data_IF_273258931330
#
_entry.id   IF_273258931330
#
_cell.length_a   1.000
_cell.length_b   1.000
_cell.length_c   1.000
_cell.angle_alpha   90.00
_cell.angle_beta   90.00
_cell.angle_gamma   90.00
#
_symmetry.space_group_name_H-M   'P 1'
#
loop_
_entity.id
_entity.type
_entity.pdbx_description
1 polymer ?
#
# COMPACT_ATOMS: atom_id res chain seq x y z
N UNK A 1 80.13 -56.24 -36.64
CA UNK A 1 81.10 -55.12 -36.65
C UNK A 1 80.62 -53.97 -36.33
N UNK A 2 81.20 -53.34 -35.55
CA UNK A 2 83.02 -52.63 -35.48
C UNK A 2 82.87 -51.82 -34.53
N UNK A 3 84.15 -52.13 -33.38
CA UNK A 3 84.22 -51.64 -32.24
C UNK A 3 85.37 -50.26 -32.10
N UNK A 4 85.19 -49.43 -31.15
CA UNK A 4 85.93 -48.68 -30.82
C UNK A 4 86.49 -47.25 -31.31
N UNK A 5 87.17 -46.22 -30.42
CA UNK A 5 87.56 -46.08 -29.48
C UNK A 5 87.59 -44.77 -28.64
N UNK A 6 87.80 -44.73 -27.17
CA UNK A 6 88.14 -44.09 -26.07
C UNK A 6 88.24 -42.34 -25.87
N UNK A 7 88.02 -42.45 -24.42
CA UNK A 7 88.93 -41.67 -23.47
C UNK A 7 89.03 -39.87 -23.36
N UNK A 8 89.27 -39.05 -22.58
CA UNK A 8 89.25 -39.37 -21.04
C UNK A 8 88.56 -37.90 -20.45
N UNK A 9 87.99 -37.59 -18.88
CA UNK A 9 88.54 -36.53 -18.32
C UNK A 9 87.76 -36.57 -17.08
N UNK A 10 88.03 -36.31 -16.07
CA UNK A 10 87.43 -35.89 -14.59
C UNK A 10 86.77 -34.68 -14.38
N UNK A 11 86.08 -34.60 -12.84
CA UNK A 11 85.86 -33.42 -12.16
C UNK A 11 84.55 -32.96 -12.08
N UNK A 12 83.97 -32.46 -10.56
CA UNK A 12 83.52 -31.70 -10.14
C UNK A 12 81.37 -32.14 -10.12
N UNK A 13 80.61 -31.75 -9.14
CA UNK A 13 80.64 -30.83 -8.08
C UNK A 13 79.92 -31.22 -7.41
N UNK A 14 79.82 -30.80 -5.88
CA UNK A 14 78.76 -30.90 -5.09
C UNK A 14 77.45 -30.79 -5.12
N UNK A 15 76.50 -31.24 -4.34
CA UNK A 15 75.14 -30.19 -4.52
C UNK A 15 74.76 -29.53 -3.48
N UNK A 16 74.25 -28.43 -3.24
CA UNK A 16 73.81 -27.48 -2.28
C UNK A 16 72.50 -27.95 -1.64
N UNK A 17 72.47 -27.75 -0.47
CA UNK A 17 71.54 -28.40 0.25
C UNK A 17 70.62 -27.25 0.42
N UNK A 18 69.06 -27.27 0.29
CA UNK A 18 68.55 -25.75 0.38
C UNK A 18 67.86 -25.24 1.36
N UNK A 19 68.20 -23.98 1.28
CA UNK A 19 67.77 -22.58 2.30
C UNK A 19 66.53 -22.74 2.50
N UNK A 20 65.95 -23.50 4.19
CA UNK A 20 64.83 -23.04 4.38
C UNK A 20 64.43 -21.60 4.64
N UNK A 21 63.65 -21.26 3.93
CA UNK A 21 62.85 -20.02 3.72
C UNK A 21 62.34 -20.10 5.64
N UNK A 22 62.59 -19.16 6.68
CA UNK A 22 62.00 -18.81 7.90
C UNK A 22 61.02 -18.45 7.78
N UNK A 23 59.57 -18.70 7.43
CA UNK A 23 58.35 -18.20 7.70
C UNK A 23 58.91 -17.25 9.36
N UNK A 24 58.66 -15.34 9.30
CA UNK A 24 59.05 -14.83 10.29
C UNK A 24 57.22 -14.43 11.15
N UNK A 25 57.01 -15.70 11.86
CA UNK A 25 55.63 -15.30 11.74
C UNK A 25 55.66 -13.84 12.82
N UNK A 26 54.74 -13.27 12.10
CA UNK A 26 54.69 -11.72 12.65
C UNK A 26 53.73 -11.66 13.93
N UNK A 27 53.81 -11.77 15.41
CA UNK A 27 53.53 -11.70 16.23
C UNK A 27 52.74 -9.88 16.30
N UNK A 28 51.24 -10.34 16.77
CA UNK A 28 50.38 -9.16 16.75
C UNK A 28 50.77 -8.21 17.36
N UNK A 29 50.74 -6.99 17.80
CA UNK A 29 51.24 -6.19 18.64
C UNK A 29 49.40 -5.66 19.80
N UNK A 30 49.36 -5.63 20.60
CA UNK A 30 48.23 -4.97 21.41
C UNK A 30 47.74 -3.77 21.00
N UNK A 31 48.90 -2.68 20.31
CA UNK A 31 48.61 -1.52 19.55
C UNK A 31 47.90 -1.62 18.70
N UNK A 32 48.16 -2.63 17.55
CA UNK A 32 47.60 -2.95 16.25
C UNK A 32 46.49 -3.37 16.23
N UNK A 33 45.78 -4.53 17.47
CA UNK A 33 44.73 -4.50 17.68
C UNK A 33 44.29 -3.24 17.66
N UNK A 34 44.48 -2.50 18.61
CA UNK A 34 43.70 -1.27 19.48
C UNK A 34 43.25 -0.66 18.23
N UNK A 35 43.92 -0.04 17.35
CA UNK A 35 43.98 1.20 16.72
C UNK A 35 43.26 0.09 16.04
N UNK A 36 43.13 -0.96 15.47
CA UNK A 36 41.66 -1.78 14.56
C UNK A 36 40.19 -1.51 14.94
N UNK A 37 39.66 -1.86 15.96
CA UNK A 37 38.98 -1.61 17.37
C UNK A 37 38.40 -0.05 17.30
N UNK A 38 39.50 0.48 17.41
CA UNK A 38 38.97 2.04 17.06
C UNK A 38 38.64 2.36 16.05
N UNK A 39 39.70 2.41 14.84
CA UNK A 39 38.88 2.33 13.17
C UNK A 39 37.20 1.68 13.01
N UNK A 40 37.28 0.34 13.28
CA UNK A 40 36.09 -0.03 12.97
C UNK A 40 35.18 1.10 14.07
N UNK A 41 35.31 0.79 15.12
CA UNK A 41 33.91 1.28 16.15
C UNK A 41 33.72 2.62 15.52
N UNK A 42 34.77 3.88 14.72
CA UNK A 42 34.66 4.63 14.06
C UNK A 42 34.11 4.34 12.73
N UNK A 43 34.03 4.02 12.23
CA UNK A 43 33.66 3.47 11.11
C UNK A 43 32.34 3.18 11.27
N UNK A 44 31.47 2.33 11.74
CA UNK A 44 30.15 2.03 12.50
C UNK A 44 29.64 3.21 12.91
N UNK A 45 30.32 4.01 13.86
CA UNK A 45 29.50 5.21 14.45
C UNK A 45 29.05 6.11 13.45
N UNK A 46 29.51 6.00 12.42
CA UNK A 46 29.57 6.72 11.23
C UNK A 46 28.66 6.82 10.29
N UNK A 47 28.65 5.25 10.57
CA UNK A 47 27.60 4.15 9.17
C UNK A 47 26.11 4.42 9.75
N UNK A 48 25.65 4.12 11.53
CA UNK A 48 24.44 3.84 11.83
C UNK A 48 23.27 5.01 11.79
N UNK A 49 24.05 6.41 11.77
CA UNK A 49 22.87 7.31 11.47
C UNK A 49 22.57 7.64 9.72
N UNK A 50 23.21 7.31 8.49
CA UNK A 50 22.40 7.00 7.98
C UNK A 50 21.93 6.24 7.28
N UNK A 51 21.55 4.89 8.12
CA UNK A 51 20.71 3.96 8.14
C UNK A 51 18.90 4.52 8.05
N UNK A 52 18.90 5.22 8.71
CA UNK A 52 17.77 5.89 9.85
C UNK A 52 16.89 6.37 8.50
N UNK A 53 17.45 7.47 7.61
CA UNK A 53 16.75 8.28 6.66
C UNK A 53 16.47 7.16 4.98
N UNK A 54 17.49 6.10 5.03
CA UNK A 54 16.85 5.25 3.92
C UNK A 54 15.94 4.42 4.23
N UNK A 55 15.53 4.06 5.15
CA UNK A 55 14.23 3.35 6.11
C UNK A 55 13.07 3.80 5.59
N UNK A 56 13.15 4.99 5.90
CA UNK A 56 11.48 5.52 5.55
C UNK A 56 11.84 6.05 4.04
N UNK A 57 12.35 6.33 3.46
CA UNK A 57 12.58 6.79 1.82
C UNK A 57 11.62 5.40 1.32
N UNK A 58 12.13 4.33 1.82
CA UNK A 58 12.26 3.20 1.16
C UNK A 58 10.72 2.64 1.42
N UNK A 59 10.14 2.99 2.73
CA UNK A 59 8.40 2.43 3.33
C UNK A 59 7.76 3.58 2.46
N UNK A 60 8.12 4.91 2.30
CA UNK A 60 7.16 5.61 1.18
C UNK A 60 7.26 5.60 0.03
N UNK A 61 8.15 4.62 -0.71
CA UNK A 61 8.93 4.33 -1.87
C UNK A 61 7.60 3.49 -2.60
N UNK A 62 7.22 2.12 -1.14
CA UNK A 62 6.45 1.16 -1.33
C UNK A 62 5.25 1.65 -1.23
N UNK A 63 4.85 2.27 -0.15
CA UNK A 63 3.38 2.95 0.05
C UNK A 63 2.97 3.64 -0.98
N UNK A 64 3.89 4.27 -2.30
CA UNK A 64 3.60 5.06 -3.63
C UNK A 64 3.51 4.21 -4.54
N UNK A 65 4.82 3.32 -4.33
CA UNK A 65 4.22 2.26 -5.59
C UNK A 65 3.14 1.35 -5.65
N UNK A 66 2.39 0.69 -4.53
CA UNK A 66 1.30 0.33 -4.37
C UNK A 66 0.22 1.26 -4.80
N UNK A 67 0.13 2.44 -4.22
CA UNK A 67 -1.27 3.20 -4.54
C UNK A 67 -1.17 3.85 -5.96
N UNK A 68 0.04 4.26 -7.02
CA UNK A 68 -0.17 4.02 -8.24
C UNK A 68 -0.67 2.40 -8.31
N UNK A 69 -0.36 1.26 -8.27
CA UNK A 69 -1.38 -0.24 -8.84
C UNK A 69 -2.46 0.01 -8.32
N UNK A 70 -2.84 0.36 -7.28
CA UNK A 70 -4.65 0.70 -6.65
C UNK A 70 -5.06 1.57 -7.85
N UNK A 71 -4.12 2.92 -8.05
CA UNK A 71 -4.72 3.77 -8.93
C UNK A 71 -4.86 3.21 -10.36
N UNK A 72 -3.94 2.55 -10.98
CA UNK A 72 -4.11 1.57 -12.06
C UNK A 72 -5.44 0.72 -11.93
N UNK A 73 -5.44 -0.16 -11.38
CA UNK A 73 -7.00 -0.94 -10.80
C UNK A 73 -8.16 0.16 -10.92
N UNK A 74 -8.02 1.32 -9.89
CA UNK A 74 -9.43 2.01 -10.38
C UNK A 74 -9.63 2.99 -11.59
N UNK A 75 -8.38 2.85 -12.71
CA UNK A 75 -8.65 3.52 -14.16
C UNK A 75 -9.33 2.08 -14.80
N UNK A 76 -9.12 0.73 -14.87
CA UNK A 76 -9.92 0.06 -15.49
C UNK A 76 -10.63 -0.64 -14.86
N UNK A 77 -11.42 -0.04 -14.15
CA UNK A 77 -12.95 -0.13 -13.57
C UNK A 77 -13.37 1.05 -13.76
N UNK A 78 -12.88 1.95 -14.20
CA UNK A 78 -13.50 2.74 -14.74
C UNK A 78 -13.34 2.75 -16.40
N UNK A 79 -12.46 2.35 -16.91
CA UNK A 79 -12.62 1.78 -18.13
C UNK A 79 -13.50 0.80 -18.61
N UNK A 80 -13.74 0.25 -17.50
CA UNK A 80 -14.71 -0.98 -17.86
C UNK A 80 -16.45 -0.48 -17.40
N UNK A 81 -16.80 0.33 -16.75
CA UNK A 81 -17.64 0.62 -16.15
C UNK A 81 -18.75 2.57 -16.50
N UNK A 82 -17.49 3.10 -17.11
CA UNK A 82 -17.45 4.53 -17.33
C UNK A 82 -17.50 5.66 -16.26
N UNK A 83 -17.14 5.08 -15.18
CA UNK A 83 -17.23 6.12 -13.72
C UNK A 83 -15.79 5.37 -12.75
N UNK A 84 -15.75 6.20 -12.10
CA UNK A 84 -14.59 5.28 -10.89
C UNK A 84 -15.63 5.00 -9.70
N UNK A 85 -15.23 3.77 -9.07
CA UNK A 85 -15.65 3.80 -7.76
C UNK A 85 -16.93 4.45 -6.71
N UNK A 86 -18.08 4.14 -6.27
CA UNK A 86 -18.03 5.03 -5.66
C UNK A 86 -17.57 4.99 -4.03
N UNK A 87 -17.53 5.85 -3.68
CA UNK A 87 -16.26 5.79 -1.83
C UNK A 87 -17.38 5.60 -0.93
N UNK A 88 -18.95 5.55 -1.26
CA UNK A 88 -19.68 5.19 -0.23
C UNK A 88 -21.34 4.68 -0.98
N UNK A 89 -21.59 3.66 -1.02
CA UNK A 89 -22.92 3.10 -1.01
C UNK A 89 -23.68 2.10 0.03
N UNK A 90 -24.87 1.66 0.12
CA UNK A 90 -25.68 1.01 0.96
C UNK A 90 -26.15 0.34 0.50
N UNK A 91 -25.59 -1.20 0.38
CA UNK A 91 -25.83 -2.16 -0.06
C UNK A 91 -27.03 -3.06 0.68
N UNK A 92 -28.07 -3.70 0.06
CA UNK A 92 -29.55 -4.30 0.55
C UNK A 92 -29.29 -5.38 0.09
N UNK A 93 -29.16 -6.83 1.28
CA UNK A 93 -29.59 -8.26 0.99
C UNK A 93 -30.51 -8.28 0.62
N UNK A 94 -31.99 -8.03 1.36
CA UNK A 94 -33.74 -7.63 1.01
C UNK A 94 -33.47 -7.27 -0.79
N UNK A 95 -33.86 -8.06 -1.14
CA UNK A 95 -34.70 -7.69 -2.47
C UNK A 95 -36.20 -6.56 -2.29
N UNK A 96 -35.75 -5.31 -3.01
CA UNK A 96 -36.90 -4.43 -3.09
C UNK A 96 -36.20 -3.13 -1.95
N UNK A 97 -35.44 -3.48 -0.90
CA UNK A 97 -35.12 -2.37 -0.08
C UNK A 97 -33.95 -1.45 -0.17
N UNK A 98 -33.14 -1.50 -1.63
CA UNK A 98 -32.57 -0.52 -1.53
C UNK A 98 -33.01 0.79 -1.60
N UNK A 99 -31.80 1.66 -1.36
CA UNK A 99 -32.13 3.32 -1.00
C UNK A 99 -31.95 3.94 -2.34
N UNK A 100 -32.98 4.77 -2.73
CA UNK A 100 -32.92 5.39 -4.49
C UNK A 100 -31.45 6.18 -5.02
N UNK A 101 -30.94 6.33 -3.90
CA UNK A 101 -29.82 6.56 -4.40
C UNK A 101 -28.53 5.34 -4.78
N UNK A 102 -28.15 4.47 -3.96
CA UNK A 102 -27.91 3.29 -3.85
C UNK A 102 -28.36 2.58 -5.59
N UNK A 103 -29.82 2.43 -5.95
CA UNK A 103 -30.24 1.93 -7.11
C UNK A 103 -29.54 2.67 -8.23
N UNK A 104 -29.53 4.02 -7.98
CA UNK A 104 -29.14 4.91 -9.31
C UNK A 104 -27.27 4.92 -9.06
N UNK A 105 -26.60 4.80 -8.40
CA UNK A 105 -25.16 4.18 -8.49
C UNK A 105 -24.92 2.62 -8.61
N UNK A 106 -25.73 1.74 -8.67
CA UNK A 106 -25.68 0.34 -9.03
C UNK A 106 -26.15 0.73 -10.56
N UNK A 107 -27.24 0.90 -10.83
CA UNK A 107 -27.73 0.91 -12.42
C UNK A 107 -26.71 1.84 -13.09
N UNK A 108 -25.73 2.63 -12.88
CA UNK A 108 -24.59 3.12 -13.78
C UNK A 108 -23.39 1.97 -14.38
N UNK A 109 -23.30 0.86 -13.07
CA UNK A 109 -22.08 0.14 -13.62
C UNK A 109 -22.84 -1.15 -13.36
N UNK A 110 -24.16 -1.35 -13.73
CA UNK A 110 -25.36 -2.56 -14.00
C UNK A 110 -25.95 -2.55 -14.44
N UNK A 111 -26.59 -1.72 -15.33
CA UNK A 111 -27.78 -1.37 -16.04
C UNK A 111 -29.25 -2.37 -15.92
N UNK A 112 -28.57 -3.67 -15.84
CA UNK A 112 -29.67 -4.90 -15.89
C UNK A 112 -29.80 -5.37 -14.17
N UNK A 113 -29.02 -4.63 -13.70
CA UNK A 113 -29.32 -5.53 -11.82
C UNK A 113 -30.35 -5.44 -11.34
N UNK A 114 -30.64 -6.88 -10.91
CA UNK A 114 -32.47 -7.24 -10.34
C UNK A 114 -32.01 -7.18 -8.93
N UNK A 115 -32.64 -5.56 -8.62
CA UNK A 115 -33.22 -5.12 -7.11
C UNK A 115 -33.97 -6.22 -6.41
N UNK A 116 -34.43 -6.99 -7.35
CA UNK A 116 -35.90 -7.76 -6.62
C UNK A 116 -35.79 -8.86 -5.90
N UNK A 117 -34.24 -9.62 -5.94
CA UNK A 117 -33.67 -10.91 -5.35
C UNK A 117 -33.35 -10.69 -4.15
N UNK A 118 -33.47 -11.09 -3.38
CA UNK A 118 -32.38 -11.52 -2.47
C UNK A 118 -31.60 -11.80 -2.60
N UNK A 119 -29.98 -11.68 -1.95
CA UNK A 119 -28.54 -12.24 -1.87
C UNK A 119 -27.85 -11.93 -0.59
N UNK A 120 -26.94 -12.77 -0.25
CA UNK A 120 -26.00 -12.97 1.03
C UNK A 120 -24.82 -12.33 0.06
N UNK A 121 -24.46 -10.65 0.48
CA UNK A 121 -23.51 -10.19 -0.40
C UNK A 121 -21.86 -10.83 0.70
N UNK A 122 -21.99 -10.88 2.26
CA UNK A 122 -21.38 -10.59 3.03
C UNK A 122 -20.99 -12.25 3.41
N UNK A 123 -21.63 -13.04 2.75
CA UNK A 123 -21.39 -14.75 2.82
C UNK A 123 -22.30 -15.48 4.28
N UNK A 124 -22.63 -14.91 4.99
CA UNK A 124 -22.67 -15.22 6.50
C UNK A 124 -23.38 -16.04 6.10
N UNK A 125 -24.87 -16.17 5.16
CA UNK A 125 -25.88 -17.35 5.55
C UNK A 125 -27.09 -16.67 5.76
N UNK A 126 -27.26 -15.29 5.56
CA UNK A 126 -28.89 -14.71 5.72
C UNK A 126 -28.66 -14.09 4.38
N UNK A 127 -29.76 -13.11 4.43
CA UNK A 127 -30.43 -12.27 2.65
C UNK A 127 -31.13 -11.16 3.45
N UNK A 128 -30.76 -10.54 4.95
CA UNK A 128 -31.84 -10.00 5.36
C UNK A 128 -31.18 -8.13 6.15
N UNK A 129 -29.70 -8.50 5.49
CA UNK A 129 -28.61 -7.40 6.22
C UNK A 129 -28.87 -5.99 5.35
N UNK A 130 -29.09 -4.70 5.97
CA UNK A 130 -28.35 -3.37 5.15
C UNK A 130 -26.75 -3.07 5.57
N UNK A 131 -26.22 -2.92 4.23
CA UNK A 131 -24.50 -2.61 5.00
C UNK A 131 -24.16 -1.35 4.33
N UNK A 132 -23.46 -0.40 4.52
CA UNK A 132 -23.22 0.63 4.23
C UNK A 132 -21.28 0.47 3.92
N UNK A 133 -21.03 0.41 2.73
CA UNK A 133 -20.01 0.87 2.45
C UNK A 133 -19.36 2.47 2.41
N UNK A 134 -18.08 2.40 3.22
CA UNK A 134 -17.19 4.02 2.93
C UNK A 134 -16.27 3.57 1.99
N UNK A 135 -15.34 4.87 2.60
CA UNK A 135 -13.88 4.84 1.53
C UNK A 135 -12.63 4.19 1.73
N UNK A 136 -13.22 3.47 2.93
CA UNK A 136 -12.11 2.19 3.07
C UNK A 136 -12.33 0.78 3.12
N UNK A 137 -13.96 0.36 2.98
CA UNK A 137 -14.42 -0.58 2.51
C UNK A 137 -14.94 -0.56 1.10
N UNK A 138 -15.56 0.33 0.40
CA UNK A 138 -16.00 0.06 -0.48
C UNK A 138 -14.71 0.37 -2.17
N UNK A 139 -13.31 0.63 -1.62
CA UNK A 139 -12.52 0.12 -2.08
C UNK A 139 -11.82 -0.85 -2.62
N UNK A 140 -11.91 -1.95 -1.31
CA UNK A 140 -11.57 -3.18 -1.06
C UNK A 140 -12.83 -3.87 -2.07
N UNK A 141 -13.72 -3.77 -1.70
CA UNK A 141 -15.34 -4.13 -2.35
C UNK A 141 -15.35 -3.98 -3.91
N UNK A 142 -14.90 -2.98 -4.39
CA UNK A 142 -15.35 -2.44 -6.28
C UNK A 142 -14.01 -3.15 -6.63
N UNK A 143 -12.66 -3.06 -5.93
CA UNK A 143 -11.54 -3.69 -6.82
C UNK A 143 -11.47 -5.33 -6.87
N UNK A 144 -11.94 -5.60 -5.40
CA UNK A 144 -11.35 -7.40 -5.49
C UNK A 144 -12.59 -7.94 -5.43
N UNK A 145 -13.77 -7.01 -5.37
CA UNK A 145 -15.17 -8.11 -5.64
C UNK A 145 -15.79 -8.69 -4.54
N UNK A 146 -16.50 -9.68 -4.66
CA UNK A 146 -17.23 -10.47 -3.69
C UNK A 146 -16.16 -11.68 -2.85
N UNK A 147 -16.48 -11.56 -1.55
CA UNK A 147 -15.89 -12.70 -1.10
C UNK A 147 -16.35 -14.16 -1.50
N UNK A 148 -15.57 -15.14 -1.84
CA UNK A 148 -16.39 -16.37 -2.00
C UNK A 148 -16.33 -17.32 -0.78
N UNK A 149 -16.32 -16.74 0.33
CA UNK A 149 -16.50 -17.39 1.78
C UNK A 149 -16.35 -16.21 2.58
N UNK A 150 -17.22 -15.94 3.38
CA UNK A 150 -17.55 -14.77 4.51
C UNK A 150 -15.81 -14.72 5.14
N UNK A 151 -15.46 -13.92 5.48
CA UNK A 151 -13.90 -14.17 6.58
C UNK A 151 -12.93 -15.13 5.52
N UNK A 152 -12.61 -15.65 4.77
CA UNK A 152 -11.97 -16.37 3.53
C UNK A 152 -10.84 -15.08 3.28
N UNK A 153 -11.21 -14.05 2.80
CA UNK A 153 -10.22 -12.74 2.29
C UNK A 153 -9.69 -13.26 0.88
N UNK A 154 -10.71 -14.23 0.26
CA UNK A 154 -11.00 -14.63 -1.43
C UNK A 154 -11.56 -13.73 -2.10
N UNK A 155 -11.19 -12.65 -2.32
CA UNK A 155 -11.99 -12.12 -3.33
C UNK A 155 -11.98 -12.35 -5.43
N UNK A 156 -13.11 -12.36 -5.07
CA UNK A 156 -13.50 -13.61 -6.77
C UNK A 156 -14.06 -12.34 -7.56
N UNK A 157 -13.37 -10.78 -7.67
CA UNK A 157 -14.46 -10.48 -8.85
C UNK A 157 -15.84 -9.78 -8.53
N UNK A 158 -16.88 -9.85 -9.65
CA UNK A 158 -18.16 -10.12 -9.58
C UNK A 158 -18.43 -11.01 -10.91
N UNK A 159 -19.48 -11.39 -10.64
CA UNK A 159 -20.03 -12.13 -11.53
C UNK A 159 -20.06 -11.05 -13.18
N UNK A 160 -19.85 -12.44 -14.15
CA UNK A 160 -20.41 -11.39 -15.65
C UNK A 160 -21.99 -11.07 -15.81
N UNK A 161 -22.72 -11.92 -14.86
CA UNK A 161 -24.31 -11.88 -15.72
C UNK A 161 -24.44 -10.31 -14.86
N UNK A 162 -25.05 -9.39 -15.37
CA UNK A 162 -25.04 -8.12 -15.13
C UNK A 162 -26.48 -7.96 -14.37
N UNK A 163 -27.41 -8.97 -14.13
CA UNK A 163 -28.15 -9.09 -13.60
C UNK A 163 -27.90 -9.64 -12.13
N UNK A 164 -27.23 -10.20 -11.82
CA UNK A 164 -26.86 -10.82 -10.46
C UNK A 164 -24.98 -10.79 -10.51
N UNK A 165 -24.33 -9.69 -10.29
CA UNK A 165 -22.94 -9.21 -10.26
C UNK A 165 -22.58 -9.99 -9.19
N UNK A 166 -22.90 -9.87 -7.71
CA UNK A 166 -22.61 -10.48 -6.51
C UNK A 166 -22.48 -11.19 -6.65
N UNK A 167 -22.99 -12.59 -7.06
CA UNK A 167 -23.13 -14.24 -7.11
C UNK A 167 -21.85 -14.61 -6.62
N UNK A 168 -21.79 -15.54 -6.01
CA UNK A 168 -20.24 -16.30 -5.46
C UNK A 168 -20.26 -17.14 -6.39
N UNK A 169 -21.10 -17.88 -7.18
CA UNK A 169 -21.35 -18.90 -7.86
C UNK A 169 -20.55 -19.14 -9.18
N UNK A 170 -19.79 -20.03 -9.43
CA UNK A 170 -19.63 -19.52 -11.37
C UNK A 170 -18.11 -19.28 -11.41
N UNK A 171 -17.42 -19.28 -12.24
CA UNK A 171 -16.20 -19.42 -12.79
C UNK A 171 -15.51 -18.12 -13.53
N UNK A 172 -16.98 -17.67 -14.21
CA UNK A 172 -16.95 -16.66 -15.29
C UNK A 172 -16.56 -15.35 -14.29
N UNK A 173 -15.90 -14.53 -14.12
CA UNK A 173 -15.81 -12.99 -13.85
C UNK A 173 -14.75 -12.17 -14.10
N UNK A 174 -15.49 -11.16 -13.33
CA UNK A 174 -15.28 -9.36 -14.03
C UNK A 174 -14.26 -9.01 -12.59
N UNK A 175 -12.97 -8.52 -12.91
CA UNK A 175 -12.32 -8.30 -12.08
C UNK A 175 -11.46 -9.90 -11.16
N UNK A 176 -10.44 -9.46 -10.18
CA UNK A 176 -10.69 -8.40 -9.54
C UNK A 176 -9.88 -7.52 -10.47
N UNK A 177 -9.96 -6.09 -10.08
CA UNK A 177 -9.34 -4.95 -10.79
C UNK A 177 -7.84 -4.38 -10.12
N UNK A 178 -8.00 -5.18 -8.39
CA UNK A 178 -6.38 -5.05 -7.82
C UNK A 178 -6.43 -6.34 -6.92
N UNK A 179 -5.19 -7.13 -7.25
CA UNK A 179 -5.04 -8.25 -5.89
C UNK A 179 -4.97 -7.53 -4.82
N UNK A 180 -5.24 -8.02 -4.12
CA UNK A 180 -5.30 -7.54 -2.53
C UNK A 180 -4.45 -8.57 -1.56
N UNK A 181 -3.50 -7.76 -1.45
CA UNK A 181 -2.38 -8.74 -0.54
C UNK A 181 -3.49 -9.84 0.87
N UNK A 182 -3.74 -11.10 0.48
CA UNK A 182 -4.44 -11.81 2.38
C UNK A 182 -4.19 -10.85 3.41
N UNK A 183 -2.85 -11.13 3.89
CA UNK A 183 -2.49 -10.91 5.15
C UNK A 183 -2.22 -9.12 5.68
N UNK A 184 -2.74 -8.52 4.15
CA UNK A 184 -3.07 -6.83 4.44
C UNK A 184 -4.59 -6.95 4.81
N UNK A 185 -5.65 -7.68 4.04
CA UNK A 185 -6.90 -7.93 4.19
C UNK A 185 -7.10 -7.72 5.96
N UNK A 186 -8.37 -7.01 5.89
CA UNK A 186 -8.49 -6.91 7.69
C UNK A 186 -10.17 -6.83 7.78
N UNK A 187 -10.92 -7.21 8.42
CA UNK A 187 -12.40 -7.68 8.87
C UNK A 187 -12.54 -6.19 9.63
N UNK A 188 -13.39 -5.55 9.28
CA UNK A 188 -14.46 -4.06 10.01
C UNK A 188 -15.56 -4.58 10.45
N UNK A 189 -15.74 -4.84 11.32
CA UNK A 189 -17.10 -4.88 11.59
C UNK A 189 -18.10 -4.12 11.82
N UNK A 190 -19.39 -4.16 10.80
CA UNK A 190 -20.07 -3.00 10.44
C UNK A 190 -21.46 -3.23 10.83
N UNK A 191 -22.78 -3.04 11.13
CA UNK A 191 -23.98 -3.13 11.08
C UNK A 191 -24.40 -3.61 9.86
N UNK A 192 -24.85 -5.09 10.00
CA UNK A 192 -24.87 -5.87 8.96
C UNK A 192 -23.88 -6.66 8.66
N UNK A 193 -23.21 -7.26 9.24
CA UNK A 193 -21.83 -8.26 8.77
C UNK A 193 -20.25 -7.39 9.03
N UNK A 194 -19.77 -8.10 8.25
CA UNK A 194 -17.87 -8.11 8.11
C UNK A 194 -18.12 -7.66 6.47
N UNK A 195 -16.80 -5.86 6.58
CA UNK A 195 -16.47 -6.19 5.80
C UNK A 195 -14.95 -5.87 5.97
N UNK A 196 -14.28 -6.32 4.80
CA UNK A 196 -13.05 -6.02 4.14
C UNK A 196 -12.53 -4.62 3.79
N UNK A 197 -11.10 -3.89 4.38
CA UNK A 197 -10.41 -2.95 4.75
C UNK A 197 -9.08 -3.42 4.28
N UNK A 198 -8.09 -2.17 4.01
CA UNK A 198 -6.88 -2.88 3.41
C UNK A 198 -5.94 -1.83 3.92
N UNK A 199 -4.76 -2.16 4.69
CA UNK A 199 -3.85 -1.78 5.57
C UNK A 199 -2.41 -1.44 4.62
N UNK A 200 -2.36 -0.54 4.56
CA UNK A 200 -0.68 -0.08 3.75
C UNK A 200 0.18 -0.68 4.32
N UNK A 201 1.49 -0.99 3.48
CA UNK A 201 2.94 -2.30 3.83
C UNK A 201 3.68 -1.36 4.68
N UNK A 202 3.22 -0.42 5.44
CA UNK A 202 4.32 0.12 7.26
C UNK A 202 4.16 -1.02 7.67
N UNK A 203 4.98 -0.97 8.40
CA UNK A 203 5.60 -1.94 9.45
C UNK A 203 5.02 -1.22 10.77
N UNK A 204 4.50 -2.16 11.60
CA UNK A 204 3.65 -2.06 12.29
C UNK A 204 2.38 -1.03 12.71
N UNK A 205 1.22 -1.04 11.17
CA UNK A 205 0.00 -0.95 11.15
C UNK A 205 -0.99 -2.08 11.90
N UNK A 206 -0.94 -2.03 12.95
CA UNK A 206 -2.27 -2.84 13.32
C UNK A 206 -3.98 -2.29 13.05
N UNK A 207 -4.05 -4.01 12.14
CA UNK A 207 -5.64 -4.35 12.15
C UNK A 207 -6.57 -3.17 12.03
N UNK A 208 -6.69 -1.26 12.08
CA UNK A 208 -7.50 -0.22 12.40
C UNK A 208 -7.96 1.22 11.24
N UNK A 209 -6.43 0.74 10.84
CA UNK A 209 -5.85 1.72 9.59
C UNK A 209 -5.74 1.94 8.04
N UNK A 210 -6.78 1.15 7.76
CA UNK A 210 -7.01 1.00 5.90
C UNK A 210 -6.75 2.20 5.25
N UNK A 211 -6.24 1.79 3.70
CA UNK A 211 -6.19 3.18 2.64
C UNK A 211 -7.41 3.88 2.74
N UNK A 212 -7.89 4.95 2.86
CA UNK A 212 -8.87 5.46 2.65
C UNK A 212 -9.15 6.10 1.53
N UNK A 213 -9.90 5.58 0.37
CA UNK A 213 -10.54 6.14 -0.77
C UNK A 213 -11.84 6.50 -0.99
N UNK A 214 -11.28 8.08 -1.75
CA UNK A 214 -12.82 9.08 -1.83
C UNK A 214 -12.68 9.16 -3.28
N UNK A 215 -13.71 9.30 -3.32
CA UNK A 215 -14.61 9.24 -5.25
C UNK A 215 -14.73 11.05 -5.14
N UNK A 216 -14.20 11.69 -6.04
CA UNK A 216 -14.62 13.02 -6.58
C UNK A 216 -16.08 12.75 -7.50
N UNK A 217 -16.54 11.46 -7.80
CA UNK A 217 -17.79 11.02 -8.32
C UNK A 217 -17.75 11.84 -9.91
N UNK A 218 -16.65 11.47 -10.89
CA UNK A 218 -16.16 12.22 -12.00
C UNK A 218 -16.45 13.89 -11.94
N UNK A 219 -15.92 14.54 -11.02
CA UNK A 219 -15.62 15.95 -10.57
C UNK A 219 -17.14 16.62 -10.30
N UNK A 220 -18.39 15.51 -9.79
CA UNK A 220 -19.30 16.45 -8.99
C UNK A 220 -18.55 16.65 -7.63
N UNK A 221 -17.57 16.31 -7.07
CA UNK A 221 -17.19 16.72 -5.62
C UNK A 221 -17.05 15.86 -4.98
N UNK A 222 -16.35 15.78 -3.77
CA UNK A 222 -16.44 14.99 -3.07
C UNK A 222 -17.21 15.10 -1.89
N UNK A 223 -17.81 14.36 -1.00
CA UNK A 223 -18.34 14.05 0.15
C UNK A 223 -17.71 13.69 1.41
N UNK A 224 -18.24 14.80 2.46
CA UNK A 224 -17.51 14.38 3.87
C UNK A 224 -18.38 12.71 4.02
N UNK A 225 -19.30 12.76 4.03
CA UNK A 225 -20.11 11.16 4.87
C UNK A 225 -19.30 10.27 3.97
N UNK A 226 -18.76 10.45 3.24
CA UNK A 226 -17.77 8.79 2.52
C UNK A 226 -16.88 8.71 2.87
N UNK A 227 -15.86 9.55 4.37
CA UNK A 227 -15.63 9.49 5.35
C UNK A 227 -15.23 8.34 6.09
N UNK A 228 -14.85 7.27 6.44
CA UNK A 228 -14.81 6.11 7.06
C UNK A 228 -15.28 6.96 8.60
N UNK A 229 -16.11 6.97 9.65
CA UNK A 229 -16.25 7.93 11.10
C UNK A 229 -15.05 7.27 11.83
N UNK A 230 -14.28 6.29 11.71
CA UNK A 230 -13.77 5.37 12.57
C UNK A 230 -12.41 6.12 12.28
N UNK A 231 -12.13 7.07 11.40
CA UNK A 231 -10.46 7.50 10.95
C UNK A 231 -10.44 8.89 11.44
N UNK A 232 -11.16 9.26 12.09
CA UNK A 232 -10.86 10.40 12.81
C UNK A 232 -10.75 11.91 12.06
N UNK A 233 -10.77 11.73 10.28
CA UNK A 233 -11.15 12.35 9.52
C UNK A 233 -12.36 12.99 10.06
N UNK A 234 -11.59 14.61 9.13
CA UNK A 234 -13.49 15.42 9.61
C UNK A 234 -13.66 16.10 7.88
N UNK A 235 -12.47 16.30 7.30
CA UNK A 235 -12.74 16.83 5.52
C UNK A 235 -12.08 15.59 4.60
N UNK A 236 -12.11 15.77 3.43
CA UNK A 236 -11.13 15.41 1.94
C UNK A 236 -9.96 16.49 2.36
N UNK A 237 -8.71 16.27 1.64
CA UNK A 237 -7.94 16.97 1.23
C UNK A 237 -8.24 18.08 0.27
N UNK A 238 -7.74 19.34 0.26
CA UNK A 238 -8.35 20.86 -0.41
C UNK A 238 -7.24 21.39 -0.67
N UNK A 239 -7.06 22.18 -2.25
CA UNK A 239 -5.92 22.50 -2.48
C UNK A 239 -6.10 24.39 -2.11
N UNK A 240 -4.83 24.73 -1.38
CA UNK A 240 -5.35 26.22 -1.12
C UNK A 240 -6.27 26.56 0.13
N UNK A 241 -6.56 27.28 0.55
CA UNK A 241 -6.66 27.88 1.82
C UNK A 241 -8.05 29.18 2.18
N UNK A 242 -9.08 29.13 1.42
CA UNK A 242 -10.88 29.16 1.05
C UNK A 242 -11.26 28.21 1.22
N UNK A 243 -12.69 28.46 1.30
CA UNK A 243 -13.81 27.81 1.51
C UNK A 243 -14.33 26.88 0.32
N UNK A 244 -14.19 27.91 -1.17
CA UNK A 244 -14.10 27.65 -2.10
C UNK A 244 -13.06 26.94 -2.83
N UNK A 245 -11.86 26.07 -2.35
CA UNK A 245 -10.93 25.28 -2.44
C UNK A 245 -11.16 24.17 -2.85
N UNK A 246 -10.93 23.51 -4.02
CA UNK A 246 -11.18 22.57 -4.52
C UNK A 246 -10.42 20.89 -3.58
N UNK A 247 -11.34 20.14 -3.90
CA UNK A 247 -10.53 18.57 -3.49
C UNK A 247 -9.41 18.33 -3.96
N UNK A 248 -8.08 18.04 -3.99
CA UNK A 248 -6.92 17.38 -4.29
C UNK A 248 -8.00 16.56 -5.54
N UNK A 249 -7.36 16.35 -6.71
CA UNK A 249 -7.78 15.31 -7.72
C UNK A 249 -9.16 15.58 -8.37
N UNK A 250 -10.04 16.66 -7.75
CA UNK A 250 -11.06 16.86 -8.15
C UNK A 250 -12.24 15.86 -9.53
N UNK A 251 -11.21 15.39 -10.21
CA UNK A 251 -12.11 14.97 -11.08
C UNK A 251 -11.95 13.05 -11.13
N UNK A 252 -11.54 12.85 -10.05
CA UNK A 252 -11.22 11.47 -9.62
C UNK A 252 -11.21 11.01 -8.60
N UNK A 253 -10.05 10.93 -7.42
CA UNK A 253 -10.21 10.50 -6.38
C UNK A 253 -8.66 10.84 -5.56
N UNK A 254 -9.46 10.73 -4.02
CA UNK A 254 -7.92 10.73 -3.19
C UNK A 254 -7.91 9.04 -2.71
N UNK A 255 -6.23 8.78 -2.56
CA UNK A 255 -6.41 7.91 -1.84
C UNK A 255 -4.99 8.32 -0.45
N UNK A 256 -5.69 8.01 0.41
CA UNK A 256 -4.51 8.28 1.34
C UNK A 256 -3.98 6.90 2.51
N UNK A 257 -2.82 7.11 2.88
CA UNK A 257 -2.13 6.35 3.63
C UNK A 257 -2.09 7.28 4.99
N UNK A 258 -2.36 6.32 6.31
CA UNK A 258 -2.69 7.10 7.42
C UNK A 258 -0.90 6.99 8.09
N UNK A 259 0.34 6.69 7.24
CA UNK A 259 1.94 6.74 7.81
C UNK A 259 1.97 5.55 8.91
N UNK A 260 3.23 5.86 9.44
CA UNK A 260 4.04 5.07 10.33
C UNK A 260 3.06 4.87 11.95
N UNK A 261 2.49 6.70 12.14
CA UNK A 261 1.47 6.71 13.02
C UNK A 261 -0.08 5.52 12.97
N UNK A 262 -0.36 5.57 11.72
CA UNK A 262 -1.52 4.76 11.84
C UNK A 262 -2.75 6.16 11.99
N UNK A 263 -2.66 7.71 11.70
CA UNK A 263 -3.60 8.45 12.05
C UNK A 263 -3.93 9.55 11.28
N UNK A 264 -5.04 9.15 10.75
CA UNK A 264 -5.33 9.67 9.45
C UNK A 264 -5.67 11.94 9.70
N UNK A 265 -5.68 12.42 10.85
CA UNK A 265 -5.88 13.89 11.40
C UNK A 265 -7.37 14.41 10.91
N UNK A 266 -7.30 14.92 10.67
CA UNK A 266 -8.56 15.62 10.17
C UNK A 266 -8.92 16.53 9.02
N UNK A 267 -8.11 15.99 8.12
CA UNK A 267 -7.88 16.40 6.40
C UNK A 267 -8.05 18.13 6.11
N UNK A 268 -8.59 18.27 5.15
CA UNK A 268 -8.81 19.78 4.96
C UNK A 268 -7.81 20.14 3.67
N UNK A 269 -7.59 21.64 4.62
CA UNK A 269 -6.72 22.40 3.25
C UNK A 269 -5.21 22.33 3.47
N UNK A 270 -4.67 21.87 2.32
CA UNK A 270 -3.33 21.06 2.34
C UNK A 270 -2.67 21.87 1.05
N UNK A 271 -1.71 22.79 1.12
CA UNK A 271 -1.45 23.77 0.28
C UNK A 271 0.85 23.47 0.74
N UNK A 272 1.14 22.37 -0.57
CA UNK A 272 2.61 22.32 -0.33
C UNK A 272 3.52 23.80 -0.57
N UNK A 273 3.07 24.02 -1.59
CA UNK A 273 3.59 25.49 -1.82
C UNK A 273 3.77 26.98 -1.43
N UNK A 274 2.74 27.01 0.01
CA UNK A 274 2.76 28.01 0.59
C UNK A 274 3.45 28.10 1.11
N UNK A 275 4.60 29.15 0.92
CA UNK A 275 5.39 29.73 2.30
C UNK A 275 5.24 31.12 3.07
N UNK A 276 4.30 31.76 2.38
CA UNK A 276 3.43 32.84 2.95
C UNK A 276 3.33 32.19 4.47
N UNK A 277 3.51 33.10 5.22
CA UNK A 277 2.70 32.96 6.65
C UNK A 277 1.31 31.90 6.89
N UNK A 278 1.56 30.83 7.44
CA UNK A 278 1.20 29.72 8.33
C UNK A 278 0.09 28.77 7.86
N UNK A 279 0.30 28.70 6.18
CA UNK A 279 -0.54 27.82 5.75
C UNK A 279 -0.46 26.79 5.10
N UNK A 280 0.78 26.27 5.15
CA UNK A 280 1.58 24.97 5.40
C UNK A 280 1.52 23.98 6.29
N UNK A 281 0.51 24.47 7.17
CA UNK A 281 1.09 23.99 9.05
C UNK A 281 0.04 22.59 8.97
N UNK A 282 0.78 21.51 8.79
CA UNK A 282 -0.06 20.09 9.92
C UNK A 282 0.93 20.80 10.99
N UNK A 283 -0.13 21.12 11.82
CA UNK A 283 0.48 21.95 13.26
C UNK A 283 -0.37 21.65 14.28
N UNK A 284 -0.59 21.48 15.67
CA UNK A 284 -1.75 21.45 16.69
C UNK A 284 -2.13 20.52 16.23
N UNK A 285 -3.18 20.39 15.75
CA UNK A 285 -4.51 19.60 15.92
C UNK A 285 -4.32 19.02 14.78
N UNK A 286 -3.41 18.95 13.73
CA UNK A 286 -3.55 18.78 12.05
C UNK A 286 -1.82 17.93 12.02
N UNK A 287 -1.03 17.70 13.34
CA UNK A 287 0.15 16.92 13.25
C UNK A 287 0.36 15.74 12.91
N UNK A 288 -0.77 15.12 13.16
CA UNK A 288 -0.80 13.26 12.76
C UNK A 288 -1.17 13.44 11.31
N UNK A 289 -1.13 14.26 10.69
CA UNK A 289 -1.04 14.17 8.97
C UNK A 289 0.35 14.44 8.64
N UNK A 290 1.36 14.55 9.38
CA UNK A 290 2.30 15.12 8.93
C UNK A 290 3.12 13.88 8.20
N UNK A 291 2.83 12.46 9.07
CA UNK A 291 3.21 10.84 7.72
C UNK A 291 2.88 11.24 6.99
N UNK A 292 1.14 11.44 6.89
CA UNK A 292 -0.12 10.98 5.88
C UNK A 292 1.05 10.72 3.98
N UNK A 293 0.75 9.65 3.65
CA UNK A 293 1.04 9.40 1.98
C UNK A 293 -0.23 8.98 1.74
N UNK A 294 0.09 10.44 0.15
CA UNK A 294 -1.00 10.46 -0.99
C UNK A 294 -1.04 10.11 -2.26
N UNK A 295 -1.96 10.11 -3.34
CA UNK A 295 -1.69 9.64 -4.20
C UNK A 295 -1.60 11.32 -5.29
N UNK A 296 -1.70 12.13 -4.67
CA UNK A 296 -1.53 13.58 -5.01
C UNK A 296 -0.54 14.57 -4.36
N UNK A 297 0.78 13.73 -3.17
CA UNK A 297 1.85 14.64 -3.13
C UNK A 297 2.42 12.85 -3.35
N UNK A 298 4.01 13.32 -3.46
CA UNK A 298 4.95 12.28 -3.43
C UNK A 298 5.55 11.66 -2.48
N UNK A 299 5.66 12.24 -1.39
CA UNK A 299 6.00 11.58 -0.06
C UNK A 299 5.38 12.03 1.08
N UNK A 300 5.96 11.90 2.32
CA UNK A 300 4.51 12.52 3.50
C UNK A 300 4.41 13.72 3.17
N UNK A 301 3.40 14.37 3.80
CA UNK A 301 2.64 15.80 3.64
C UNK A 301 3.36 16.59 4.31
N UNK A 302 4.27 16.37 5.27
CA UNK A 302 5.29 16.90 6.14
C UNK A 302 6.24 16.52 6.68
N UNK A 303 7.76 17.10 6.57
CA UNK A 303 8.85 16.32 7.28
C UNK A 303 8.90 16.94 9.03
N UNK A 304 8.77 15.52 9.65
CA UNK A 304 8.65 15.56 11.03
C UNK A 304 10.08 15.91 11.52
#
# INVERSE_FOLDING_TARGET
MKAQPRHPGPNGSAVPAGLRHSSLRSAFTLIELMIVIVVIGMLIGLLLPALRGVTTNVHIARVNTEMDSISSGLADFKATFGTYPPSRIVLSEQGGSWTNNSRAAIRRLWPQFNFGLDRDFNGDGDSSDTITLTGDTALVFFLGGVERTSGSKDLIGFAKNPANPFSTSGNNRLGPFFEFQPDRLTQLSVAGGNLLTYVDPLPGQQTGSPYIYLSAYDGSGYNTLDIPSSSGMTNFYRQGSGSTASGWNSKSFQLISPGSDGLYGLGGHYDPENTDSGSSALTGSRAAEADNITNFHSGQLADN
#
